data_IF_065453459952
#
_entry.id   IF_065453459952
#
_cell.length_a   1.000
_cell.length_b   1.000
_cell.length_c   1.000
_cell.angle_alpha   90.00
_cell.angle_beta   90.00
_cell.angle_gamma   90.00
#
_symmetry.space_group_name_H-M   'P 1'
#
loop_
_entity.id
_entity.type
_entity.pdbx_description
1 polymer ?
#
# COMPACT_ATOMS: atom_id res chain seq x y z
N UNK A 1 2.35 -24.26 -20.02
CA UNK A 1 3.42 -23.31 -19.37
C UNK A 1 2.38 -22.72 -18.05
N UNK A 2 3.42 -22.64 -16.98
CA UNK A 2 2.92 -22.45 -15.37
C UNK A 2 3.12 -21.12 -15.74
N UNK A 3 1.94 -20.14 -15.49
CA UNK A 3 2.53 -18.40 -14.96
C UNK A 3 3.01 -17.77 -13.96
N UNK A 4 3.81 -17.55 -13.60
CA UNK A 4 4.50 -17.55 -12.27
C UNK A 4 3.73 -16.41 -11.84
N UNK A 5 3.51 -16.27 -10.53
CA UNK A 5 2.63 -15.37 -9.75
C UNK A 5 3.15 -14.79 -8.37
N UNK A 6 3.33 -12.83 -8.79
CA UNK A 6 4.13 -12.56 -7.97
C UNK A 6 3.17 -12.33 -6.30
N UNK A 7 3.82 -13.41 -5.37
CA UNK A 7 3.38 -12.68 -4.19
C UNK A 7 3.51 -12.15 -3.19
N UNK A 8 3.29 -11.52 -2.48
CA UNK A 8 4.24 -10.68 -0.80
C UNK A 8 3.46 -11.12 0.18
N UNK A 9 3.85 -10.81 1.40
CA UNK A 9 3.94 -10.79 2.49
C UNK A 9 3.52 -9.63 3.32
N UNK A 10 3.59 -9.66 4.89
CA UNK A 10 3.81 -8.43 5.82
C UNK A 10 4.78 -7.70 5.33
N UNK A 11 6.11 -8.44 5.52
CA UNK A 11 7.37 -7.90 5.19
C UNK A 11 7.41 -7.36 4.01
N UNK A 12 7.42 -7.66 3.08
CA UNK A 12 7.69 -7.56 1.72
C UNK A 12 6.54 -5.74 1.29
N UNK A 13 4.98 -6.22 2.16
CA UNK A 13 4.43 -5.09 2.16
C UNK A 13 4.96 -3.99 2.27
N UNK A 14 5.55 -3.64 3.74
CA UNK A 14 6.46 -3.05 4.57
C UNK A 14 7.51 -2.46 3.51
N UNK A 15 8.07 -3.15 2.47
CA UNK A 15 9.30 -2.62 2.01
C UNK A 15 8.63 -1.90 0.65
N UNK A 16 7.80 -2.48 0.15
CA UNK A 16 7.11 -1.52 -0.92
C UNK A 16 6.25 -0.32 -0.46
N UNK A 17 5.87 -0.15 0.68
CA UNK A 17 5.33 1.09 1.06
C UNK A 17 6.54 1.92 1.92
N UNK A 18 7.72 1.98 1.57
CA UNK A 18 8.50 2.95 2.18
C UNK A 18 9.71 2.52 3.21
N UNK A 19 9.10 1.05 3.74
CA UNK A 19 10.59 0.10 4.84
C UNK A 19 9.37 0.71 6.31
N UNK A 20 7.95 0.31 5.88
CA UNK A 20 7.13 0.43 7.29
C UNK A 20 7.59 -0.52 8.53
N UNK A 21 7.07 -0.48 9.72
CA UNK A 21 7.45 -1.38 10.59
C UNK A 21 6.29 -2.27 10.92
N UNK A 22 6.18 -3.10 11.43
CA UNK A 22 5.23 -4.77 11.08
C UNK A 22 3.81 -4.34 12.08
N UNK A 23 4.09 -3.48 13.26
CA UNK A 23 2.75 -2.88 13.64
C UNK A 23 1.89 -1.53 12.40
N UNK A 24 2.61 -1.00 11.76
CA UNK A 24 2.44 0.09 10.65
C UNK A 24 1.80 -0.66 8.96
N UNK A 25 2.39 -1.78 8.98
CA UNK A 25 2.12 -2.49 7.91
C UNK A 25 0.72 -3.22 8.06
N UNK A 26 0.64 -3.68 9.42
CA UNK A 26 -0.43 -4.11 9.79
C UNK A 26 -2.02 -3.29 10.21
N UNK A 27 -1.84 -2.13 10.62
CA UNK A 27 -3.24 -0.94 10.30
C UNK A 27 -3.40 -0.87 9.19
N UNK A 28 -2.35 -1.01 8.22
CA UNK A 28 -2.77 -0.24 6.77
C UNK A 28 -3.76 -1.65 6.13
N UNK A 29 -3.06 -2.69 6.16
CA UNK A 29 -3.40 -3.92 5.78
C UNK A 29 -5.01 -4.73 6.26
N UNK A 30 -5.36 -4.01 7.34
CA UNK A 30 -6.61 -4.07 7.64
C UNK A 30 -7.76 -2.96 7.73
N UNK A 31 -7.23 -1.64 6.83
CA UNK A 31 -8.33 -0.73 6.01
C UNK A 31 -8.86 -1.70 5.38
N UNK A 32 -10.22 -1.05 4.78
CA UNK A 32 -11.34 -1.52 3.58
C UNK A 32 -10.65 -1.49 2.16
N UNK A 33 -9.53 -0.22 2.49
CA UNK A 33 -8.60 0.06 0.62
C UNK A 33 -7.62 -0.29 0.59
N UNK A 34 -7.24 -1.30 1.11
CA UNK A 34 -6.37 -1.96 1.35
C UNK A 34 -6.61 -3.02 0.16
N UNK A 35 -6.07 -3.66 -0.79
CA UNK A 35 -6.38 -4.75 -0.91
C UNK A 35 -6.64 -6.35 -0.27
N UNK A 36 -7.47 -7.22 -0.92
CA UNK A 36 -7.90 -8.37 -0.35
C UNK A 36 -6.89 -9.19 -0.18
N UNK A 37 -6.47 -9.81 1.13
CA UNK A 37 -5.49 -10.94 0.77
C UNK A 37 -5.91 -12.46 -0.08
N UNK A 38 -5.03 -12.87 -1.14
CA UNK A 38 -5.39 -13.79 -1.96
C UNK A 38 -5.28 -15.30 -1.08
N UNK A 39 -4.78 -15.65 0.40
CA UNK A 39 -4.74 -16.56 1.33
C UNK A 39 -3.77 -16.04 2.63
N UNK A 40 -4.78 -16.88 3.59
CA UNK A 40 -4.35 -16.84 4.85
C UNK A 40 -3.75 -17.77 5.52
N UNK A 41 -1.81 -17.66 5.49
CA UNK A 41 -1.30 -18.78 6.04
C UNK A 41 -1.64 -18.67 7.60
N UNK A 42 -0.80 -19.51 8.15
CA UNK A 42 -0.26 -19.87 9.73
C UNK A 42 0.61 -18.72 9.81
N UNK A 43 1.82 -18.79 8.54
CA UNK A 43 2.15 -16.94 9.15
C UNK A 43 1.84 -15.80 8.85
N UNK A 44 0.77 -15.77 8.26
CA UNK A 44 -0.24 -14.52 7.71
C UNK A 44 -0.60 -14.29 6.62
N UNK A 45 -1.63 -13.29 6.28
CA UNK A 45 -2.17 -13.15 5.37
C UNK A 45 -0.82 -12.77 3.54
N UNK A 46 -1.11 -13.29 2.72
CA UNK A 46 -0.91 -13.22 1.43
C UNK A 46 -1.52 -12.44 0.65
N UNK A 47 -0.58 -11.77 -0.50
CA UNK A 47 -1.63 -10.37 -1.38
C UNK A 47 -1.03 -10.67 -2.64
N UNK A 48 -1.63 -10.85 -3.55
CA UNK A 48 -0.79 -10.60 -5.18
C UNK A 48 -0.20 -9.16 -4.93
N UNK A 49 1.20 -9.17 -5.38
CA UNK A 49 2.17 -8.12 -5.52
C UNK A 49 1.68 -6.93 -6.16
N UNK A 50 1.37 -7.33 -7.82
CA UNK A 50 0.59 -5.81 -8.41
C UNK A 50 -0.17 -5.39 -7.96
N UNK A 51 -0.81 -5.83 -7.08
CA UNK A 51 -2.42 -4.93 -6.44
C UNK A 51 -1.75 -3.80 -5.24
N UNK A 52 -0.52 -4.83 -4.21
CA UNK A 52 -0.60 -3.80 -3.50
C UNK A 52 0.32 -2.58 -3.75
N UNK A 53 1.48 -2.84 -4.84
CA UNK A 53 2.03 -2.19 -5.72
C UNK A 53 1.04 -1.07 -6.42
N UNK A 54 0.19 -1.01 -7.13
CA UNK A 54 -1.41 -0.51 -7.67
C UNK A 54 -1.48 0.44 -6.50
N UNK A 55 -1.77 -0.23 -5.60
CA UNK A 55 -2.39 0.67 -4.62
C UNK A 55 -1.61 1.58 -3.97
N UNK A 56 -0.46 0.92 -3.54
CA UNK A 56 0.79 2.62 -3.35
C UNK A 56 1.00 3.72 -4.14
N UNK A 57 0.81 3.17 -5.22
CA UNK A 57 1.12 4.30 -6.73
C UNK A 57 0.05 4.95 -5.84
N UNK A 58 -1.17 4.73 -6.71
CA UNK A 58 -2.58 5.41 -6.37
C UNK A 58 -2.51 6.56 -4.73
N UNK A 59 -2.06 5.62 -3.77
CA UNK A 59 -2.31 6.88 -2.44
C UNK A 59 -1.15 7.55 -2.94
N UNK A 60 0.35 7.36 -3.26
CA UNK A 60 1.12 8.46 -3.44
C UNK A 60 0.39 9.99 -4.63
N UNK A 61 -0.73 9.54 -5.51
CA UNK A 61 -0.54 10.46 -6.23
C UNK A 61 -1.88 11.13 -5.44
N UNK A 62 -2.47 10.85 -4.30
CA UNK A 62 -3.38 11.34 -3.66
C UNK A 62 -2.60 12.06 -2.98
N UNK A 63 -1.55 12.20 -1.72
CA UNK A 63 -0.63 13.09 -1.28
C UNK A 63 -0.05 13.97 -2.16
N UNK A 64 0.49 13.92 -3.05
CA UNK A 64 1.20 14.64 -4.18
C UNK A 64 0.17 15.88 -4.73
N UNK A 65 -1.15 16.03 -4.34
CA UNK A 65 -2.24 16.93 -5.16
C UNK A 65 -1.74 18.68 -4.15
N UNK A 66 -1.26 19.23 -5.24
CA UNK A 66 -0.76 20.26 -4.03
C UNK A 66 -1.85 21.11 -3.34
N UNK A 67 -1.35 21.05 -1.98
CA UNK A 67 -1.82 22.23 -1.14
C UNK A 67 -2.04 23.65 -1.64
N UNK A 68 -3.45 23.76 -2.31
CA UNK A 68 -4.15 25.11 -2.76
C UNK A 68 -3.16 26.57 -1.96
N UNK A 69 -2.26 26.93 -3.06
CA UNK A 69 -1.87 28.35 -2.35
C UNK A 69 -2.68 29.24 -2.31
N UNK A 70 -2.82 29.62 -1.16
CA UNK A 70 -3.47 30.62 -0.40
C UNK A 70 -3.38 31.62 -1.05
N UNK A 71 -4.31 32.49 -1.70
CA UNK A 71 -4.26 33.62 -2.41
C UNK A 71 -3.77 34.54 -1.28
N UNK A 72 -2.31 34.81 -1.59
CA UNK A 72 -1.94 36.75 -0.45
C UNK A 72 -2.96 37.11 -0.69
N UNK A 73 -3.25 37.94 0.69
CA UNK A 73 -4.46 39.24 0.92
C UNK A 73 -3.44 40.16 1.08
N UNK A 74 -3.22 40.64 -0.24
CA UNK A 74 -2.63 42.04 -0.64
C UNK A 74 -3.93 42.86 0.28
N UNK A 75 -3.67 43.64 1.22
CA UNK A 75 -4.26 45.20 1.49
C UNK A 75 -3.63 45.67 2.44
#
# INVERSE_FOLDING_TARGET
MAQRIYLVGPTEVGKILGNLSRQRVYQITIQPDFPEPVAELAQGKVWLGEQVEAWAANRRVRIAKPRRSSPATEQ
#
